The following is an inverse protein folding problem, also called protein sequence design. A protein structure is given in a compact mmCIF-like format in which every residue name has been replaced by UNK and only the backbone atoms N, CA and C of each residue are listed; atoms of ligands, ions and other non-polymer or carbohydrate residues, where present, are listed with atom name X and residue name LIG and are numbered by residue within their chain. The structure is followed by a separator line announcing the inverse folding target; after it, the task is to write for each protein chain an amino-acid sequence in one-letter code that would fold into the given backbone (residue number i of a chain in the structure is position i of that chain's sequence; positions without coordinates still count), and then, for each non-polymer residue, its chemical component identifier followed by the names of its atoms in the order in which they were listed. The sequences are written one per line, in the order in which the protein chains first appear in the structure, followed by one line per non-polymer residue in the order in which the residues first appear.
data_IF_694216950069
#
_entry.id   IF_694216950069
#
_cell.length_a   1.000
_cell.length_b   1.000
_cell.length_c   1.000
_cell.angle_alpha   90.00
_cell.angle_beta   90.00
_cell.angle_gamma   90.00
#
_symmetry.space_group_name_H-M   'P 1'
#
loop_
_entity.id
_entity.type
_entity.pdbx_description
1 polymer ?
#
# COMPACT_ATOMS: atom_id res chain seq x y z
N UNK A 1 15.70 -9.48 13.34
CA UNK A 1 14.77 -8.86 12.39
C UNK A 1 15.53 -7.53 12.29
N UNK A 2 15.62 -6.69 11.24
CA UNK A 2 16.07 -6.01 10.67
C UNK A 2 15.03 -4.02 9.95
N UNK A 3 14.86 -2.94 10.39
CA UNK A 3 14.64 -2.33 9.77
C UNK A 3 15.70 -1.21 8.56
N UNK A 4 15.09 -0.59 7.58
CA UNK A 4 15.81 0.04 6.86
C UNK A 4 15.44 1.39 6.99
N UNK A 5 16.54 2.10 7.34
CA UNK A 5 16.11 4.12 7.29
C UNK A 5 16.60 4.36 5.85
N UNK A 6 16.39 5.27 5.61
CA UNK A 6 16.95 5.54 3.74
C UNK A 6 16.71 7.16 3.69
N UNK A 7 17.71 7.84 3.91
CA UNK A 7 18.10 9.56 3.97
C UNK A 7 17.92 10.19 2.93
N UNK A 8 18.13 9.31 2.05
CA UNK A 8 18.01 10.14 0.34
C UNK A 8 18.85 8.90 -0.67
N UNK A 9 18.90 9.71 -1.73
CA UNK A 9 19.78 9.38 -2.85
C UNK A 9 18.99 8.73 -4.23
N UNK A 10 19.42 7.96 -4.85
CA UNK A 10 18.93 7.42 -6.11
C UNK A 10 18.91 5.84 -5.77
N UNK A 11 17.94 5.00 -5.98
CA UNK A 11 17.30 4.13 -6.00
C UNK A 11 16.74 3.31 -7.20
N UNK A 12 17.26 2.71 -8.03
CA UNK A 12 16.32 1.31 -9.06
C UNK A 12 16.56 0.19 -8.72
N UNK A 13 15.20 -0.42 -8.81
CA UNK A 13 15.56 -2.13 -8.75
C UNK A 13 14.44 -2.25 -9.46
N UNK A 14 14.97 -3.09 -10.09
CA UNK A 14 13.80 -4.42 -10.87
C UNK A 14 14.35 -5.78 -10.17
N UNK A 15 13.12 -6.18 -9.59
CA UNK A 15 12.93 -7.50 -8.89
C UNK A 15 12.31 -8.50 -9.32
N UNK A 16 12.80 -9.66 -9.24
CA UNK A 16 12.04 -10.72 -10.21
C UNK A 16 11.72 -10.71 -11.58
N UNK A 17 12.39 -9.55 -12.06
CA UNK A 17 12.15 -9.29 -13.82
C UNK A 17 11.26 -8.46 -13.88
N UNK A 18 10.64 -7.88 -12.81
CA UNK A 18 9.67 -6.52 -12.82
C UNK A 18 8.38 -6.81 -12.76
N UNK A 19 6.99 -6.03 -13.15
CA UNK A 19 5.68 -6.26 -12.43
C UNK A 19 4.94 -6.93 -13.69
N UNK A 20 5.65 -7.18 -14.62
CA UNK A 20 4.60 -8.41 -14.89
C UNK A 20 5.18 -9.62 -15.67
N UNK A 21 5.71 -9.98 -14.51
CA UNK A 21 6.51 -11.24 -14.48
C UNK A 21 5.90 -11.86 -13.41
N UNK A 22 5.38 -13.21 -13.62
CA UNK A 22 4.97 -14.50 -12.31
C UNK A 22 5.85 -14.94 -11.74
N UNK A 23 6.22 -15.07 -10.97
CA UNK A 23 6.90 -16.06 -9.69
C UNK A 23 6.32 -17.06 -8.92
N UNK A 24 7.20 -17.84 -8.55
CA UNK A 24 6.12 -18.72 -8.04
C UNK A 24 5.67 -18.43 -6.33
N UNK A 25 4.84 -19.22 -6.07
CA UNK A 25 4.28 -18.75 -4.78
C UNK A 25 5.51 -18.86 -3.77
N UNK A 26 6.42 -19.73 -3.88
CA UNK A 26 7.28 -19.86 -2.78
C UNK A 26 8.20 -18.58 -3.02
N UNK A 27 8.70 -17.87 -3.92
CA UNK A 27 9.58 -16.86 -4.21
C UNK A 27 8.91 -15.48 -3.62
N UNK A 28 9.87 -14.74 -3.07
CA UNK A 28 9.47 -13.26 -2.59
C UNK A 28 10.64 -12.40 -3.94
N UNK A 29 9.87 -11.46 -4.35
CA UNK A 29 10.84 -10.64 -5.52
C UNK A 29 10.01 -9.07 -4.87
N UNK A 30 9.84 -8.72 -3.92
CA UNK A 30 9.81 -6.79 -3.11
C UNK A 30 11.29 -6.36 -3.52
N UNK A 31 10.79 -5.20 -3.97
CA UNK A 31 11.61 -4.30 -4.20
C UNK A 31 12.72 -3.95 -2.81
N UNK A 32 11.62 -3.24 -1.64
CA UNK A 32 12.17 -2.59 -0.47
C UNK A 32 11.92 -3.66 0.54
N UNK A 33 12.50 -4.53 1.15
CA UNK A 33 11.69 -5.80 2.52
C UNK A 33 12.53 -5.24 3.74
N UNK A 34 11.75 -4.94 4.54
CA UNK A 34 12.51 -4.71 5.85
C UNK A 34 11.22 -6.09 6.77
N UNK A 35 12.39 -6.75 8.00
CA UNK A 35 11.79 -7.77 8.92
C UNK A 35 10.84 -7.17 9.81
N UNK A 36 11.33 -5.70 9.87
CA UNK A 36 10.51 -4.68 11.11
C UNK A 36 10.02 -3.89 10.36
N UNK A 37 10.65 -2.50 10.29
CA UNK A 37 10.33 -1.27 9.78
C UNK A 37 10.76 -0.66 8.73
N UNK A 38 10.28 0.33 7.99
CA UNK A 38 11.31 1.34 6.59
C UNK A 38 10.58 2.49 7.00
N UNK A 39 11.78 3.30 7.29
CA UNK A 39 11.46 4.80 7.38
C UNK A 39 12.43 5.09 5.81
N UNK A 40 11.72 6.20 5.06
CA UNK A 40 12.43 6.79 4.07
C UNK A 40 12.36 8.37 4.33
N UNK A 41 13.21 9.00 4.66
CA UNK A 41 13.21 10.40 4.29
C UNK A 41 13.21 11.15 2.88
N UNK A 42 13.62 11.14 1.85
CA UNK A 42 13.97 11.49 1.30
C UNK A 42 14.77 10.72 0.08
N UNK A 43 14.49 11.13 -1.35
CA UNK A 43 15.81 10.12 -2.63
C UNK A 43 14.52 10.47 -3.36
N UNK A 44 15.34 9.81 -4.84
CA UNK A 44 14.58 9.39 -5.96
C UNK A 44 14.04 7.61 -5.98
N UNK A 45 13.36 6.89 -5.91
CA UNK A 45 12.91 5.72 -6.67
C UNK A 45 12.52 5.08 -7.50
N UNK A 46 12.96 4.41 -8.15
CA UNK A 46 11.97 4.07 -9.75
C UNK A 46 12.25 2.20 -9.09
N UNK A 47 11.07 1.35 -8.97
CA UNK A 47 10.72 0.20 -8.25
C UNK A 47 10.15 -0.11 -10.22
N UNK A 48 10.31 -1.80 -10.08
CA UNK A 48 9.42 -2.44 -10.89
C UNK A 48 9.91 -3.98 -10.24
N UNK A 49 8.97 -4.62 -9.47
CA UNK A 49 8.99 -5.69 -9.00
C UNK A 49 7.76 -6.65 -8.87
N UNK A 50 7.85 -7.95 -9.19
CA UNK A 50 6.82 -9.05 -9.53
C UNK A 50 6.31 -9.23 -8.58
N UNK A 51 6.57 -8.57 -7.00
CA UNK A 51 5.96 -8.75 -5.42
C UNK A 51 5.85 -7.71 -5.38
N UNK A 52 5.32 -7.20 -3.99
CA UNK A 52 5.52 -5.84 -3.34
C UNK A 52 6.77 -4.57 -3.92
N UNK A 53 6.51 -3.60 -4.07
CA UNK A 53 8.05 -2.53 -4.61
C UNK A 53 8.39 -2.21 -3.21
N UNK A 54 7.38 -1.82 -2.29
CA UNK A 54 7.81 -1.57 -0.61
C UNK A 54 7.15 -2.58 0.40
N UNK A 55 7.84 -3.57 1.30
CA UNK A 55 7.21 -4.06 2.18
C UNK A 55 8.02 -4.38 3.18
N UNK A 56 7.15 -4.25 4.71
CA UNK A 56 7.35 -4.31 6.07
C UNK A 56 6.75 -4.95 6.59
N UNK A 57 7.33 -5.97 7.65
CA UNK A 57 6.28 -6.49 9.43
C UNK A 57 5.94 -6.05 9.63
N UNK A 58 6.59 -4.90 9.89
CA UNK A 58 6.11 -3.79 10.82
C UNK A 58 5.67 -2.30 10.12
N UNK A 59 6.27 -1.81 10.28
CA UNK A 59 5.33 -0.42 9.90
C UNK A 59 6.77 0.74 8.08
N UNK A 60 5.54 1.00 7.83
CA UNK A 60 6.45 2.00 6.43
C UNK A 60 6.06 3.49 6.81
N UNK A 61 6.81 4.17 6.62
CA UNK A 61 7.24 5.61 6.70
C UNK A 61 7.65 6.53 6.08
N UNK A 62 6.98 7.13 4.96
CA UNK A 62 7.44 8.30 3.72
C UNK A 62 7.16 9.67 4.64
N UNK A 63 8.28 10.43 4.83
CA UNK A 63 8.33 11.61 5.02
C UNK A 63 8.72 12.38 4.39
N UNK A 64 9.13 11.81 2.47
CA UNK A 64 9.62 12.68 1.63
C UNK A 64 10.25 11.65 0.47
N UNK A 65 10.44 12.22 -0.60
CA UNK A 65 11.34 11.48 -1.92
C UNK A 65 9.80 11.00 -2.99
N UNK A 66 10.63 10.92 -4.01
CA UNK A 66 9.73 10.84 -5.24
C UNK A 66 9.84 9.40 -6.03
N UNK A 67 8.56 8.86 -5.66
CA UNK A 67 8.77 7.08 -6.10
C UNK A 67 7.38 7.10 -7.42
N UNK A 68 9.02 6.58 -8.14
CA UNK A 68 7.81 5.80 -9.41
C UNK A 68 7.86 4.29 -8.95
N UNK A 69 6.53 3.73 -9.29
CA UNK A 69 6.48 2.16 -8.64
C UNK A 69 5.53 1.25 -9.90
N UNK A 70 6.04 0.07 -10.32
CA UNK A 70 5.08 -0.93 -10.90
C UNK A 70 5.45 -2.13 -9.88
N UNK A 71 4.44 -2.64 -9.72
CA UNK A 71 4.21 -3.74 -8.88
C UNK A 71 3.29 -5.10 -9.34
N UNK A 72 3.78 -6.65 -9.26
CA UNK A 72 3.13 -7.05 -9.35
C UNK A 72 2.11 -7.35 -8.44
N UNK A 73 1.85 -7.35 -7.24
CA UNK A 73 1.31 -7.25 -6.34
C UNK A 73 1.40 -5.90 -5.69
N UNK A 74 1.74 -5.30 -3.94
CA UNK A 74 1.39 -4.27 -3.82
C UNK A 74 2.01 -3.41 -4.20
N UNK A 75 1.83 -2.29 -4.06
CA UNK A 75 2.82 -0.99 -4.23
C UNK A 75 3.60 -0.53 -2.81
N UNK A 76 3.21 -0.38 -1.94
CA UNK A 76 3.21 -0.17 -1.07
C UNK A 76 2.48 -0.83 0.31
N UNK A 77 3.19 -1.67 0.88
CA UNK A 77 2.66 -3.07 2.36
C UNK A 77 3.33 -2.95 3.52
N UNK A 78 2.42 -2.90 4.27
CA UNK A 78 2.94 -2.95 6.09
C UNK A 78 2.31 -3.86 6.56
N UNK A 79 2.61 -4.70 7.32
CA UNK A 79 1.36 -5.34 8.22
C UNK A 79 1.14 -4.93 9.44
N UNK A 80 1.48 -3.43 9.95
CA UNK A 80 0.75 -2.74 10.93
C UNK A 80 0.85 -1.04 9.99
N UNK A 81 1.36 -0.61 10.00
CA UNK A 81 0.74 1.10 9.97
C UNK A 81 1.74 1.20 8.56
N UNK A 82 1.07 2.11 7.30
CA UNK A 82 1.76 2.77 6.45
C UNK A 82 1.30 4.34 6.80
N UNK A 83 2.58 5.18 7.15
CA UNK A 83 2.53 6.49 7.13
C UNK A 83 3.13 7.19 6.20
N UNK A 84 2.26 8.34 5.55
CA UNK A 84 3.37 8.89 4.55
C UNK A 84 2.72 10.59 4.85
N UNK A 85 3.51 11.38 5.15
CA UNK A 85 3.40 12.58 5.32
C UNK A 85 4.12 13.72 4.45
N UNK A 86 4.41 13.53 3.71
CA UNK A 86 4.89 14.24 2.65
C UNK A 86 5.69 13.28 1.52
N UNK A 87 6.19 14.00 -0.33
CA UNK A 87 6.82 13.48 -1.24
C UNK A 87 5.81 13.08 -2.30
N UNK A 88 6.27 12.13 -3.46
CA UNK A 88 5.36 12.16 -4.53
C UNK A 88 5.31 10.89 -5.00
N UNK A 89 4.41 10.20 -4.67
CA UNK A 89 4.22 8.68 -4.70
C UNK A 89 3.58 8.46 -6.02
N UNK A 90 3.80 8.05 -6.93
CA UNK A 90 3.20 7.17 -8.07
C UNK A 90 2.85 5.90 -8.16
N UNK A 91 2.14 5.37 -8.25
CA UNK A 91 1.75 4.10 -8.47
C UNK A 91 1.69 3.66 -10.05
N UNK A 92 1.99 3.28 -11.21
CA UNK A 92 1.66 3.20 -12.04
C UNK A 92 1.23 1.47 -12.80
N UNK A 93 1.41 1.03 -11.48
CA UNK A 93 0.59 -0.28 -11.30
C UNK A 93 0.50 -1.01 -10.67
N UNK A 94 -0.33 -1.24 -9.46
CA UNK A 94 -0.10 -2.69 -8.53
C UNK A 94 -1.55 -3.96 -8.72
N UNK A 95 -1.46 -4.52 -7.39
CA UNK A 95 -2.75 -5.36 -7.66
C UNK A 95 -3.36 -4.89 -6.26
N UNK A 96 -3.18 -3.75 -5.17
CA UNK A 96 -3.50 -3.12 -4.15
C UNK A 96 -2.84 -1.78 -4.32
N UNK A 97 -2.69 -0.57 -4.09
CA UNK A 97 -2.38 0.70 -4.27
C UNK A 97 -1.40 0.66 -3.13
N UNK A 98 -1.77 1.03 -2.33
CA UNK A 98 -1.33 1.41 -0.64
C UNK A 98 -2.15 0.46 0.64
N UNK A 99 -1.54 -0.86 0.93
CA UNK A 99 -1.83 -1.18 1.92
C UNK A 99 -1.31 -1.33 3.21
N UNK A 100 -2.16 -1.72 4.32
CA UNK A 100 -1.84 -1.90 5.67
C UNK A 100 -2.93 -1.66 7.06
N UNK A 101 -2.52 -2.30 7.90
CA UNK A 101 -3.60 -2.20 9.32
C UNK A 101 -4.32 -0.43 9.45
N UNK A 102 -3.45 0.16 9.63
CA UNK A 102 -3.61 1.17 10.03
C UNK A 102 -2.92 2.55 8.66
N UNK A 103 -3.66 3.33 8.01
CA UNK A 103 -3.25 4.00 7.32
C UNK A 103 -3.13 5.41 7.23
N UNK A 104 -2.57 6.30 7.41
CA UNK A 104 -2.50 7.34 7.84
C UNK A 104 -1.53 8.37 6.36
N UNK A 105 -2.39 8.86 6.15
CA UNK A 105 -1.82 10.34 4.72
C UNK A 105 -2.01 11.40 5.71
N UNK A 106 -0.92 12.62 5.49
CA UNK A 106 -1.30 13.90 6.14
C UNK A 106 -0.41 14.98 5.16
N UNK A 107 0.17 13.86 3.95
CA UNK A 107 1.14 14.96 3.11
C UNK A 107 1.13 14.64 1.96
N UNK A 108 2.08 15.41 1.13
CA UNK A 108 2.52 14.65 -0.23
C UNK A 108 1.24 14.83 -1.47
N UNK A 109 1.70 14.12 -2.49
CA UNK A 109 1.10 13.74 -3.66
C UNK A 109 0.82 12.56 -4.00
N UNK A 110 0.24 11.43 -3.98
CA UNK A 110 -0.53 10.19 -4.00
C UNK A 110 -1.22 10.09 -5.38
N UNK A 111 -0.33 9.00 -6.23
CA UNK A 111 -0.86 9.06 -7.32
C UNK A 111 -1.25 7.40 -7.27
N UNK A 112 -2.26 6.57 -7.83
CA UNK A 112 -2.47 5.36 -7.71
C UNK A 112 -3.09 4.81 -8.96
N UNK A 113 -2.48 3.76 -9.84
CA UNK A 113 -3.52 2.70 -11.08
C UNK A 113 -3.30 1.66 -9.96
N UNK A 114 -4.13 0.75 -9.54
CA UNK A 114 -4.91 -0.37 -8.86
C UNK A 114 -5.32 -1.63 -9.38
N UNK A 115 -5.47 -2.85 -9.87
CA UNK A 115 -5.80 -3.79 -10.36
C UNK A 115 -7.16 -4.27 -9.73
N UNK A 116 -7.18 -3.83 -8.10
CA UNK A 116 -7.82 -3.71 -7.24
C UNK A 116 -8.14 -2.56 -6.35
N UNK A 117 -7.99 -2.74 -5.22
CA UNK A 117 -8.02 -1.70 -4.30
C UNK A 117 -7.06 -0.52 -4.41
N UNK A 118 -7.29 0.56 -4.22
CA UNK A 118 -5.90 2.00 -4.60
C UNK A 118 -5.43 2.22 -2.74
N UNK A 119 -6.69 2.16 -1.72
CA UNK A 119 -6.25 2.44 -0.80
C UNK A 119 -6.70 1.38 0.14
N UNK A 120 -6.14 -0.03 0.63
CA UNK A 120 -6.76 -0.80 1.46
C UNK A 120 -6.47 -1.11 3.18
N UNK A 121 -7.27 -0.85 4.08
CA UNK A 121 -6.66 -0.69 5.23
C UNK A 121 -7.42 -2.39 5.89
N UNK A 122 -6.81 -3.37 5.49
CA UNK A 122 -6.81 -4.56 5.78
C UNK A 122 -6.06 -5.17 7.07
N UNK A 123 -6.70 -5.92 8.29
CA UNK A 123 -5.70 -6.48 9.10
C UNK A 123 -4.66 -7.25 8.85
N UNK A 124 -3.02 -7.06 8.83
CA UNK A 124 -2.30 -7.27 7.98
C UNK A 124 -1.56 -8.92 8.58
N UNK A 125 -2.34 -9.79 7.85
CA UNK A 125 -1.64 -11.07 7.84
C UNK A 125 -1.56 -11.74 6.30
N UNK A 126 -0.51 -11.50 5.51
CA UNK A 126 0.11 -12.45 4.78
C UNK A 126 0.22 -13.72 4.75
N UNK A 127 0.43 -13.96 5.69
CA UNK A 127 0.09 -15.86 6.13
C UNK A 127 -0.65 -16.31 6.03
N UNK A 128 -0.98 -16.69 4.41
CA UNK A 128 -2.39 -17.48 3.94
C UNK A 128 -2.35 -18.90 4.87
N UNK A 129 -2.24 -18.80 6.44
CA UNK A 129 -3.15 -19.85 6.73
C UNK A 129 -4.51 -19.46 6.85
N UNK A 130 -5.44 -19.98 6.43
CA UNK A 130 -6.86 -19.75 6.20
C UNK A 130 -6.93 -20.55 7.78
N UNK A 131 -7.22 -19.64 8.52
CA UNK A 131 -7.85 -19.83 9.61
C UNK A 131 -9.57 -19.64 9.48
N UNK A 132 -9.79 -21.09 9.31
CA UNK A 132 -11.24 -21.35 8.86
C UNK A 132 -12.11 -20.41 10.05
N UNK A 133 -12.69 -19.63 9.66
CA UNK A 133 -13.36 -18.79 10.06
C UNK A 133 -15.00 -19.14 10.03
N UNK A 134 -15.33 -19.63 11.01
CA UNK A 134 -16.54 -20.09 11.69
C UNK A 134 -17.53 -18.84 11.20
N UNK A 135 -19.05 -19.40 10.22
CA UNK A 135 -19.27 -17.90 10.02
C UNK A 135 -20.46 -17.28 11.25
N UNK A 136 -19.66 -16.71 11.48
CA UNK A 136 -20.76 -15.74 12.66
C UNK A 136 -21.63 -14.97 12.19
N UNK A 137 -23.03 -14.67 12.78
CA UNK A 137 -23.73 -14.13 12.26
C UNK A 137 -23.78 -12.78 12.68
N UNK A 138 -22.36 -11.85 12.64
CA UNK A 138 -22.23 -10.89 12.90
C UNK A 138 -20.92 -10.55 11.99
N UNK A 139 -20.83 -10.05 10.72
CA UNK A 139 -19.27 -9.65 10.23
C UNK A 139 -18.51 -8.52 11.25
N UNK A 140 -17.77 -9.39 12.32
CA UNK A 140 -16.95 -8.44 12.71
C UNK A 140 -15.91 -7.64 12.17
N UNK A 141 -16.47 -5.99 12.20
CA UNK A 141 -15.90 -4.85 11.94
C UNK A 141 -14.26 -5.43 12.72
N UNK A 142 -13.06 -5.68 11.78
CA UNK A 142 -12.01 -5.36 12.73
C UNK A 142 -11.60 -4.45 13.31
N UNK A 143 -11.70 -4.37 14.94
CA UNK A 143 -11.13 -2.41 15.37
C UNK A 143 -9.90 -2.31 15.31
N UNK A 144 -9.36 -2.87 14.71
CA UNK A 144 -7.54 -2.54 14.43
C UNK A 144 -7.27 -1.99 13.06
N UNK A 145 -8.05 -1.86 11.94
CA UNK A 145 -7.79 -1.19 11.15
C UNK A 145 -8.79 0.05 11.14
N UNK A 146 -7.58 0.91 10.05
CA UNK A 146 -8.64 2.40 9.81
C UNK A 146 -7.48 2.99 8.82
N UNK A 147 -8.24 3.87 8.37
CA UNK A 147 -7.47 4.60 7.71
C UNK A 147 -8.04 6.60 7.81
N UNK A 148 -7.07 7.23 7.84
CA UNK A 148 -7.08 8.80 8.23
C UNK A 148 -6.20 9.40 7.27
N UNK A 149 -6.76 10.24 6.52
CA UNK A 149 -6.67 11.23 5.53
C UNK A 149 -6.72 12.33 5.93
N UNK A 150 -5.54 13.37 6.64
CA UNK A 150 -5.79 15.04 7.04
C UNK A 150 -5.15 15.93 5.89
N UNK A 151 -4.05 15.13 4.90
CA UNK A 151 -3.46 16.21 4.18
C UNK A 151 -3.46 15.58 2.90
N UNK A 152 -2.55 16.57 1.72
CA UNK A 152 -1.80 15.87 0.98
C UNK A 152 -3.27 16.07 -0.56
N UNK A 153 -2.88 15.62 -1.71
CA UNK A 153 -3.31 15.58 -2.71
C UNK A 153 -3.14 13.76 -3.31
N UNK A 154 -4.67 12.99 -3.58
CA UNK A 154 -4.24 11.62 -3.67
C UNK A 154 -5.54 11.70 -4.92
N UNK A 155 -5.14 10.81 -5.76
CA UNK A 155 -5.26 10.81 -6.97
C UNK A 155 -5.44 8.87 -6.75
N UNK A 156 -6.56 8.31 -7.34
CA UNK A 156 -6.99 7.02 -7.24
C UNK A 156 -7.62 6.38 -8.46
N UNK A 157 -6.97 5.77 -9.01
CA UNK A 157 -7.60 5.18 -10.65
C UNK A 157 -7.77 3.40 -10.15
N UNK A 158 -8.77 3.22 -9.73
CA UNK A 158 -8.99 1.32 -8.90
C UNK A 158 -10.11 0.31 -9.76
N UNK A 159 -9.60 -1.00 -10.44
CA UNK A 159 -10.88 -1.53 -10.95
C UNK A 159 -11.11 -2.03 -9.45
N UNK A 160 -10.47 -1.96 -8.21
CA UNK A 160 -11.53 -2.55 -6.92
C UNK A 160 -12.58 -1.20 -6.23
N UNK A 161 -12.53 -1.23 -4.60
CA UNK A 161 -12.43 0.20 -4.17
C UNK A 161 -11.44 1.21 -4.06
N UNK A 162 -11.90 2.41 -4.43
CA UNK A 162 -11.11 3.73 -4.65
C UNK A 162 -10.04 3.18 -2.91
N UNK A 163 -11.39 3.24 -2.00
CA UNK A 163 -10.73 3.52 -0.63
C UNK A 163 -11.86 2.50 0.30
N UNK A 164 -11.04 1.14 0.68
CA UNK A 164 -11.52 -0.03 1.37
C UNK A 164 -11.14 0.11 2.82
N UNK A 165 -11.94 0.36 3.79
CA UNK A 165 -11.24 0.05 5.05
C UNK A 165 -12.16 -0.49 6.16
N UNK A 166 -11.80 -1.71 6.24
CA UNK A 166 -12.37 -3.27 7.51
C UNK A 166 -12.49 -2.58 8.67
N UNK A 167 -12.13 -1.15 8.79
CA UNK A 167 -12.82 -0.13 9.97
C UNK A 167 -13.31 1.03 9.68
N UNK A 168 -12.37 1.81 10.54
CA UNK A 168 -12.85 3.34 10.61
C UNK A 168 -12.23 3.97 9.17
N UNK A 169 -12.91 5.05 8.87
CA UNK A 169 -12.41 5.72 7.39
C UNK A 169 -12.33 7.19 8.04
N UNK A 170 -11.65 7.85 8.22
CA UNK A 170 -11.55 9.39 8.58
C UNK A 170 -11.05 10.25 7.82
N UNK A 171 -11.42 11.03 6.71
CA UNK A 171 -11.26 12.32 5.89
C UNK A 171 -11.41 13.86 6.63
N UNK A 172 -9.92 14.08 7.05
CA UNK A 172 -11.05 15.56 7.88
C UNK A 172 -10.03 16.76 7.25
N UNK A 173 -9.28 16.41 5.82
CA UNK A 173 -8.54 17.20 4.76
C UNK A 173 -7.82 16.52 3.66
N UNK A 174 -7.23 17.25 3.33
CA UNK A 174 -6.54 16.57 1.90
C UNK A 174 -7.71 17.23 -0.05
N UNK A 175 -7.28 16.50 -0.71
CA UNK A 175 -7.64 16.79 -1.71
C UNK A 175 -7.97 14.95 -2.24
N UNK A 176 -9.07 14.05 -2.11
CA UNK A 176 -9.14 13.17 -2.29
C UNK A 176 -9.82 12.60 -4.18
N UNK A 177 -9.54 12.35 -5.45
CA UNK A 177 -9.92 12.39 -6.15
C UNK A 177 -9.74 10.76 -6.66
N UNK A 178 -11.01 9.72 -6.86
CA UNK A 178 -11.26 8.63 -7.08
C UNK A 178 -12.09 9.01 -8.47
N UNK A 179 -11.42 7.93 -9.15
CA UNK A 179 -12.12 7.04 -10.67
C UNK A 179 -11.99 5.52 -10.09
N UNK A 180 -13.26 5.21 -10.56
CA UNK A 180 -13.20 3.32 -11.02
C UNK A 180 -14.07 3.09 -10.25
N UNK A 181 -13.93 1.75 -9.67
CA UNK A 181 -14.71 0.65 -9.29
C UNK A 181 -15.60 0.48 -10.06
N UNK A 182 -15.08 -0.59 -11.03
CA UNK A 182 -15.83 -0.98 -12.28
C UNK A 182 -16.38 -2.87 -11.97
N UNK A 183 -15.97 -3.48 -10.86
CA UNK A 183 -16.63 -5.00 -10.81
C UNK A 183 -17.75 -4.32 -9.54
N UNK A 184 -18.50 -5.56 -9.70
CA UNK A 184 -19.62 -5.89 -9.05
C UNK A 184 -19.49 -5.79 -7.60
N UNK A 185 -20.12 -4.83 -6.88
CA UNK A 185 -19.82 -4.84 -5.42
C UNK A 185 -18.81 -3.82 -4.79
N UNK A 186 -18.01 -3.03 -5.52
CA UNK A 186 -17.17 -2.18 -5.31
C UNK A 186 -17.52 -1.00 -5.60
N UNK A 187 -17.03 -0.08 -4.67
CA UNK A 187 -17.61 1.64 -4.65
C UNK A 187 -16.38 2.43 -4.82
N UNK A 188 -16.47 3.50 -4.61
CA UNK A 188 -14.88 4.51 -4.52
C UNK A 188 -14.94 4.64 -3.09
N UNK A 189 -15.84 4.42 -1.95
CA UNK A 189 -15.39 4.47 -0.84
C UNK A 189 -16.09 3.85 -0.15
#
# INVERSE_FOLDING_TARGET
ETSITVHGGQCSINAGGGSNQKISSDASAKGIKAGTDIQIDSGEYSLDCSDDAIHANGNVTISGGTYTVLSGDDGIHANQNVSISDGTVTVNKSYEGIEGAVITISGGTIKILSDDDGINASGGSSDQSQSLRAPGPFGGSSSDCSICISGGIIYIDASGDGIDSNGDLNISGGEVYISGSTGNGNSAV
#
